data_IF_696833468864
#
_entry.id   IF_696833468864
#
_cell.length_a   1.000
_cell.length_b   1.000
_cell.length_c   1.000
_cell.angle_alpha   90.00
_cell.angle_beta   90.00
_cell.angle_gamma   90.00
#
_symmetry.space_group_name_H-M   'P 1'
#
loop_
_entity.id
_entity.type
_entity.pdbx_description
1 polymer ?
#
# COMPACT_ATOMS: atom_id res chain seq x y z
N UNK A 1 -7.61 15.45 6.90
CA UNK A 1 -6.59 15.17 5.50
C UNK A 1 -7.61 15.03 4.08
N UNK A 2 -7.02 15.31 3.37
CA UNK A 2 -7.64 15.36 1.89
C UNK A 2 -7.45 13.80 1.59
N UNK A 3 -8.92 12.86 0.82
CA UNK A 3 -8.54 11.77 0.41
C UNK A 3 -7.64 11.91 -0.95
N UNK A 4 -7.08 10.79 -1.75
CA UNK A 4 -6.44 10.35 -2.43
C UNK A 4 -7.48 11.01 -3.61
N UNK A 5 -6.76 11.94 -4.49
CA UNK A 5 -7.73 12.21 -5.80
C UNK A 5 -8.10 11.18 -6.67
N UNK A 6 -9.13 11.11 -7.41
CA UNK A 6 -9.85 10.26 -8.09
C UNK A 6 -9.08 9.95 -8.87
N UNK A 7 -8.42 10.89 -10.05
CA UNK A 7 -7.56 10.32 -10.86
C UNK A 7 -5.99 9.31 -10.75
N UNK A 8 -5.80 9.24 -9.37
CA UNK A 8 -4.75 8.77 -8.91
C UNK A 8 -5.32 7.31 -8.48
N UNK A 9 -7.02 7.35 -7.97
CA UNK A 9 -7.32 5.74 -7.86
C UNK A 9 -7.21 5.36 -9.14
N UNK A 10 -7.93 5.80 -10.62
CA UNK A 10 -8.02 5.91 -11.90
C UNK A 10 -6.89 5.25 -12.42
N UNK A 11 -6.08 5.51 -12.28
CA UNK A 11 -4.47 5.13 -12.24
C UNK A 11 -3.83 3.80 -11.76
N UNK A 12 -4.08 3.63 -10.48
CA UNK A 12 -3.89 2.68 -9.94
C UNK A 12 -5.13 0.87 -10.27
N UNK A 13 -6.20 1.60 -11.15
CA UNK A 13 -6.83 0.91 -11.29
C UNK A 13 -6.50 0.22 -12.83
N UNK A 14 -6.25 1.49 -13.69
CA UNK A 14 -5.71 1.01 -14.80
C UNK A 14 -4.65 0.40 -14.88
N UNK A 15 -3.90 0.36 -14.04
CA UNK A 15 -2.36 -0.23 -13.72
C UNK A 15 -2.85 -2.13 -13.33
N UNK A 16 -4.42 -2.43 -13.49
CA UNK A 16 -4.94 -3.85 -13.23
C UNK A 16 -4.97 -4.20 -11.82
N UNK A 17 -4.82 -2.90 -11.26
CA UNK A 17 -4.97 -3.20 -9.28
C UNK A 17 -6.37 -2.77 -9.05
N UNK A 18 -6.41 -4.16 -8.28
CA UNK A 18 -8.04 -4.04 -7.15
C UNK A 18 -7.77 -2.48 -6.13
N UNK A 19 -8.84 -1.42 -6.09
CA UNK A 19 -8.77 -0.37 -5.69
C UNK A 19 -9.68 -0.25 -4.52
N UNK A 20 -9.63 -0.30 -3.31
CA UNK A 20 -10.80 -0.10 -2.37
C UNK A 20 -10.83 1.44 -1.12
N UNK A 21 -11.33 2.09 -1.56
CA UNK A 21 -11.36 2.95 -0.18
C UNK A 21 -11.60 2.39 0.93
N UNK A 22 -11.17 2.93 2.37
CA UNK A 22 -11.31 2.52 3.09
C UNK A 22 -11.93 3.59 4.49
N UNK A 23 -12.59 3.77 4.89
CA UNK A 23 -13.67 5.05 5.89
C UNK A 23 -11.14 5.05 6.85
N UNK A 24 -11.32 6.79 7.12
CA UNK A 24 -10.12 6.61 8.37
C UNK A 24 -10.16 6.29 9.53
N UNK A 25 -9.41 5.99 9.62
CA UNK A 25 -9.12 5.12 11.47
C UNK A 25 -9.95 6.31 12.34
N UNK A 26 -11.18 6.53 13.17
CA UNK A 26 -11.23 7.06 13.92
C UNK A 26 -9.93 7.19 15.42
N UNK A 27 -8.86 6.36 15.15
CA UNK A 27 -8.01 6.48 16.24
C UNK A 27 -6.58 7.13 15.70
N UNK A 28 -6.58 7.72 14.87
CA UNK A 28 -5.37 8.66 14.04
C UNK A 28 -5.88 9.70 13.61
N UNK A 29 -5.26 10.85 14.23
CA UNK A 29 -5.36 12.23 14.24
C UNK A 29 -4.82 12.87 12.81
N UNK A 30 -5.03 13.28 11.76
CA UNK A 30 -4.11 13.86 11.08
C UNK A 30 -4.28 12.78 9.83
N UNK A 31 -4.54 11.65 9.90
CA UNK A 31 -4.52 11.08 8.81
C UNK A 31 -6.06 11.19 7.78
N UNK A 32 -5.97 11.07 6.48
CA UNK A 32 -6.59 11.13 5.70
C UNK A 32 -7.78 9.58 5.50
N UNK A 33 -8.94 9.43 4.72
CA UNK A 33 -8.94 8.19 4.10
C UNK A 33 -8.11 7.30 3.48
N UNK A 34 -7.94 6.04 3.79
CA UNK A 34 -7.01 5.24 3.54
C UNK A 34 -7.67 4.43 2.19
N UNK A 35 -6.91 4.32 0.99
CA UNK A 35 -6.79 3.35 -0.24
C UNK A 35 -5.82 2.23 0.33
N UNK A 36 -6.58 1.14 -0.25
CA UNK A 36 -5.90 -0.49 -0.66
C UNK A 36 -5.89 -0.48 -1.99
N UNK A 37 -4.78 -0.86 -1.91
CA UNK A 37 -4.69 -1.26 -3.43
C UNK A 37 -3.97 -3.30 -3.68
N UNK A 38 -4.41 -4.30 -4.45
CA UNK A 38 -4.43 -5.09 -4.21
C UNK A 38 -4.69 -5.84 -5.48
N UNK A 39 -3.20 -6.84 -4.94
CA UNK A 39 -2.99 -7.96 -6.48
C UNK A 39 -2.66 -9.19 -6.03
N UNK A 40 -3.69 -10.35 -6.14
CA UNK A 40 -3.50 -11.49 -5.83
C UNK A 40 -3.56 -11.02 -3.77
N UNK A 41 -2.32 -11.64 -3.52
CA UNK A 41 -2.38 -11.97 -2.16
C UNK A 41 -1.35 -10.30 -1.32
N UNK A 42 -0.92 -9.81 -2.15
CA UNK A 42 -0.37 -8.63 -2.20
C UNK A 42 -1.27 -7.63 -1.89
N UNK A 43 -1.03 -6.62 -0.68
CA UNK A 43 -1.63 -5.47 -0.35
C UNK A 43 -1.53 -4.42 0.00
N UNK A 44 -1.46 -2.96 -0.57
CA UNK A 44 -0.64 -2.28 -0.48
C UNK A 44 -1.88 -0.74 0.37
N UNK A 45 -1.40 -0.39 1.18
CA UNK A 45 -1.76 0.88 2.07
C UNK A 45 -1.76 2.21 1.28
N UNK A 46 -2.37 3.26 1.49
CA UNK A 46 -2.22 4.56 0.87
C UNK A 46 -2.87 5.90 1.14
N UNK A 47 -2.56 6.58 1.92
CA UNK A 47 -3.02 7.37 2.63
C UNK A 47 -2.45 8.89 2.90
N UNK A 48 -3.24 9.82 3.18
CA UNK A 48 -2.48 11.50 3.36
C UNK A 48 -2.58 11.16 5.12
N UNK A 49 -1.25 12.15 5.65
CA UNK A 49 -0.90 12.34 6.48
C UNK A 49 -0.58 13.77 6.54
N UNK A 50 -1.03 14.94 7.13
CA UNK A 50 -0.65 16.17 7.40
C UNK A 50 -0.25 16.61 5.98
N UNK A 51 0.50 16.96 5.47
CA UNK A 51 1.45 17.36 4.28
C UNK A 51 2.15 16.47 3.36
N UNK A 52 1.82 14.95 3.81
CA UNK A 52 2.52 14.38 3.14
C UNK A 52 1.47 12.73 3.19
N UNK A 53 2.48 11.93 2.01
CA UNK A 53 1.17 10.64 1.78
C UNK A 53 2.20 9.59 1.64
N UNK A 54 1.62 8.78 2.45
CA UNK A 54 2.27 7.40 2.64
C UNK A 54 1.80 6.55 1.95
N UNK A 55 2.56 5.17 1.62
CA UNK A 55 2.63 3.70 1.20
C UNK A 55 3.08 3.18 1.93
N UNK A 56 2.30 2.18 2.37
CA UNK A 56 2.57 0.75 3.49
C UNK A 56 2.31 -0.75 2.78
N UNK A 57 3.04 -1.55 2.91
CA UNK A 57 2.91 -2.84 3.11
C UNK A 57 3.17 -3.36 4.69
N UNK A 58 1.99 -4.06 4.68
CA UNK A 58 2.03 -5.20 6.40
C UNK A 58 1.49 -6.43 6.10
N UNK A 59 2.26 -7.23 6.27
CA UNK A 59 2.17 -8.78 5.85
C UNK A 59 1.68 -9.55 7.14
N UNK A 60 2.41 -8.83 8.47
CA UNK A 60 1.59 -9.78 9.39
C UNK A 60 2.00 -9.12 10.80
N UNK A 61 1.07 -8.87 11.54
CA UNK A 61 1.18 -7.72 12.90
C UNK A 61 1.78 -8.45 13.57
N UNK A 62 2.44 -9.65 13.59
CA UNK A 62 3.26 -10.50 14.74
C UNK A 62 4.64 -10.78 14.31
N UNK A 63 4.80 -10.55 13.12
CA UNK A 63 6.29 -10.59 12.77
C UNK A 63 6.54 -9.70 11.76
N UNK A 64 7.86 -9.02 11.38
CA UNK A 64 8.30 -8.53 10.38
C UNK A 64 8.32 -9.11 9.41
N UNK A 65 7.71 -8.90 8.47
CA UNK A 65 8.44 -9.56 7.20
C UNK A 65 9.46 -8.28 6.32
N UNK A 66 9.85 -9.16 5.67
CA UNK A 66 11.33 -8.29 4.92
C UNK A 66 10.70 -7.64 3.55
N UNK A 67 9.09 -7.80 3.71
CA UNK A 67 8.43 -6.70 2.62
C UNK A 67 7.45 -6.24 3.21
N UNK A 68 7.43 -6.04 4.49
CA UNK A 68 6.58 -4.84 5.07
C UNK A 68 7.75 -3.41 4.93
N UNK A 69 6.62 -2.59 4.54
CA UNK A 69 7.88 -1.27 4.45
C UNK A 69 6.40 -0.19 4.42
N UNK A 70 7.05 1.31 4.87
CA UNK A 70 6.43 2.21 4.80
C UNK A 70 7.63 3.59 4.24
N UNK A 71 6.79 3.75 3.43
CA UNK A 71 7.22 4.94 2.54
C UNK A 71 6.59 6.04 2.34
N UNK A 72 7.12 7.10 2.75
CA UNK A 72 6.68 8.85 3.05
C UNK A 72 7.27 9.55 1.42
N UNK A 73 5.84 10.05 1.01
CA UNK A 73 6.36 10.71 -0.56
C UNK A 73 5.64 12.46 -0.07
N UNK A 74 6.46 13.35 -0.97
CA UNK A 74 5.59 14.71 -0.99
C UNK A 74 4.52 15.16 -1.69
N UNK A 75 4.13 14.29 -2.87
CA UNK A 75 3.29 14.04 -3.65
C UNK A 75 2.45 12.77 -3.68
N UNK A 76 1.11 12.69 -4.18
CA UNK A 76 0.42 11.99 -4.49
C UNK A 76 0.75 11.04 -5.48
N UNK A 77 1.16 11.54 -6.47
CA UNK A 77 1.91 11.38 -7.63
C UNK A 77 2.74 10.08 -7.56
N UNK A 78 4.48 10.64 -6.81
CA UNK A 78 5.04 9.84 -6.21
C UNK A 78 4.42 8.53 -5.59
N UNK A 79 3.61 8.48 -4.44
CA UNK A 79 3.15 7.62 -3.64
C UNK A 79 2.35 6.21 -4.60
N UNK A 80 1.70 6.90 -5.80
CA UNK A 80 0.76 5.88 -6.49
C UNK A 80 1.88 5.85 -7.73
N UNK A 81 2.95 6.61 -8.26
CA UNK A 81 3.77 5.90 -9.32
C UNK A 81 4.37 4.67 -8.55
N UNK A 82 5.16 5.12 -7.09
CA UNK A 82 5.69 4.09 -6.09
C UNK A 82 5.03 2.35 -5.88
N UNK A 83 3.80 3.00 -5.57
CA UNK A 83 2.62 1.90 -5.63
C UNK A 83 2.48 0.50 -6.77
N UNK A 84 2.37 1.68 -7.95
CA UNK A 84 2.34 0.67 -9.36
C UNK A 84 4.14 -0.27 -9.60
N UNK A 85 5.04 0.87 -9.09
CA UNK A 85 5.91 0.08 -9.24
C UNK A 85 6.27 -1.08 -8.63
N UNK A 86 6.14 -0.93 -7.44
CA UNK A 86 5.50 -2.22 -6.34
C UNK A 86 4.54 -3.46 -7.39
N UNK A 87 4.04 -3.18 -7.71
CA UNK A 87 3.17 -4.76 -8.22
C UNK A 87 3.45 -4.88 -10.01
N UNK A 88 4.91 -3.87 -10.37
CA UNK A 88 4.94 -4.74 -11.40
C UNK A 88 6.45 -5.57 -11.24
N UNK A 89 6.49 -5.90 -9.71
CA UNK A 89 7.60 -7.30 -9.38
C UNK A 89 8.84 -6.99 -9.01
N UNK A 90 8.98 -5.46 -8.18
CA UNK A 90 10.13 -5.52 -7.89
C UNK A 90 10.65 -6.26 -6.76
N UNK A 91 11.99 -5.78 -6.34
CA UNK A 91 12.78 -6.42 -5.22
C UNK A 91 11.60 -6.46 -3.98
N UNK A 92 10.83 -5.90 -3.73
CA UNK A 92 9.83 -5.67 -1.89
C UNK A 92 8.84 -6.64 -2.65
N UNK A 93 8.61 -7.04 -3.54
CA UNK A 93 7.25 -7.71 -4.30
C UNK A 93 8.03 -9.24 -3.76
N UNK A 94 9.24 -9.15 -4.61
CA UNK A 94 9.78 -10.78 -4.53
C UNK A 94 10.01 -11.23 -2.96
N UNK A 95 10.62 -10.47 -2.13
CA UNK A 95 10.92 -10.48 -0.79
C UNK A 95 9.78 -10.83 0.35
N UNK A 96 8.28 -10.01 -0.18
CA UNK A 96 7.14 -10.64 0.39
C UNK A 96 6.63 -11.66 0.19
N UNK A 97 6.81 -12.04 -1.64
CA UNK A 97 6.19 -13.60 -2.00
C UNK A 97 7.19 -14.71 -1.48
N UNK A 98 8.40 -14.10 -1.36
CA UNK A 98 9.11 -15.76 -0.25
C UNK A 98 8.64 -15.92 0.94
N UNK A 99 8.53 -14.79 1.53
CA UNK A 99 7.98 -14.69 3.02
C UNK A 99 7.04 -15.53 3.04
N UNK A 100 5.54 -15.21 2.18
CA UNK A 100 4.25 -15.97 2.11
C UNK A 100 4.85 -17.09 2.04
N UNK A 101 5.22 -17.78 0.90
CA UNK A 101 5.85 -19.42 0.65
C UNK A 101 6.22 -19.64 1.62
N UNK A 102 7.53 -19.43 2.42
CA UNK A 102 7.61 -20.15 3.44
C UNK A 102 6.63 -20.02 5.10
N UNK A 103 6.04 -18.91 4.86
CA UNK A 103 4.65 -18.95 6.01
C UNK A 103 4.20 -20.10 5.50
N UNK A 104 3.19 -20.00 4.41
CA UNK A 104 2.59 -21.51 4.10
C UNK A 104 3.17 -22.62 4.62
N UNK A 105 4.33 -23.04 4.01
CA UNK A 105 4.74 -24.47 3.82
C UNK A 105 5.14 -24.37 5.15
N UNK A 106 4.91 -23.74 6.39
CA UNK A 106 5.30 -23.82 7.97
C UNK A 106 3.48 -24.37 8.12
N UNK A 107 2.85 -24.29 7.64
CA UNK A 107 1.59 -24.92 8.65
C UNK A 107 0.99 -26.13 7.83
#
# INVERSE_FOLDING_TARGET
MPPFPVQFLQRLRNAGLGVYSESPSKEVDGVGPRVTAVDGDHKLILYGAKDKWIVEASYSTDEKCPGDFQLVFNTPDEAVANAIAYFKKDERWQSANDFIKRSQNKA
#
